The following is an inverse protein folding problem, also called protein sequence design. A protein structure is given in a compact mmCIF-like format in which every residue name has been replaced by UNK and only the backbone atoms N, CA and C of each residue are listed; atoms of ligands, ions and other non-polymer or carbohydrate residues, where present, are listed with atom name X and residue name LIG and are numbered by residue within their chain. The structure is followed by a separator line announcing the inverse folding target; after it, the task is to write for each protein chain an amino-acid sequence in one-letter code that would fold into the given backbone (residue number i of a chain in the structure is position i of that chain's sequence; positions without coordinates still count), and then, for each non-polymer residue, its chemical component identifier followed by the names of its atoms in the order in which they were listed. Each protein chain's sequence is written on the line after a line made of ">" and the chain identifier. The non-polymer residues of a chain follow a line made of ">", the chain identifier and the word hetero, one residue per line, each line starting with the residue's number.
data_IF_609499566370
#
_entry.id   IF_609499566370
#
_cell.length_a   1.000
_cell.length_b   1.000
_cell.length_c   1.000
_cell.angle_alpha   90.00
_cell.angle_beta   90.00
_cell.angle_gamma   90.00
#
_symmetry.space_group_name_H-M   'P 1'
#
loop_
_entity.id
_entity.type
_entity.pdbx_description
1 polymer ?
#
# COMPACT_ATOMS: atom_id res chain seq x y z
N UNK A 1 13.99 -9.28 -3.73
CA UNK A 1 13.68 -8.32 -2.52
C UNK A 1 14.12 -7.20 -2.16
N UNK A 2 14.86 -6.51 -2.87
CA UNK A 2 14.99 -5.00 -2.93
C UNK A 2 14.45 -4.11 -4.09
N UNK A 3 13.64 -4.66 -5.27
CA UNK A 3 12.87 -4.00 -6.37
C UNK A 3 12.04 -3.26 -5.69
N UNK A 4 10.77 -4.00 -5.47
CA UNK A 4 9.45 -3.01 -4.94
C UNK A 4 9.83 -2.29 -3.82
N UNK A 5 10.96 -2.40 -2.89
CA UNK A 5 11.20 -1.38 -1.91
C UNK A 5 12.33 -0.18 -2.48
N UNK A 6 12.81 -0.62 -3.62
CA UNK A 6 13.24 0.98 -3.93
C UNK A 6 12.52 1.46 -5.09
N UNK A 7 11.74 0.71 -5.46
CA UNK A 7 10.45 1.47 -6.58
C UNK A 7 9.58 2.08 -5.90
N UNK A 8 9.09 1.49 -4.48
CA UNK A 8 8.84 2.22 -3.61
C UNK A 8 9.35 4.11 -2.93
N UNK A 9 10.45 4.08 -2.51
CA UNK A 9 11.25 4.78 -2.43
C UNK A 9 11.40 5.76 -3.24
N UNK A 10 11.15 5.72 -4.65
CA UNK A 10 12.29 6.31 -5.66
C UNK A 10 10.36 7.24 -6.03
N UNK A 11 9.48 6.42 -6.07
CA UNK A 11 7.92 6.87 -6.06
C UNK A 11 7.27 8.14 -5.30
N UNK A 12 7.80 7.78 -3.85
CA UNK A 12 7.21 8.25 -3.17
C UNK A 12 8.27 9.69 -2.98
N UNK A 13 9.82 9.32 -2.82
CA UNK A 13 10.31 10.63 -3.11
C UNK A 13 10.04 11.87 -4.19
N UNK A 14 9.75 11.09 -5.38
CA UNK A 14 9.48 11.50 -6.85
C UNK A 14 8.08 12.35 -6.36
N UNK A 15 7.47 12.09 -5.77
CA UNK A 15 5.70 12.48 -5.55
C UNK A 15 6.13 14.01 -4.72
N UNK A 16 6.93 13.37 -3.54
CA UNK A 16 6.81 14.88 -2.72
C UNK A 16 7.47 15.88 -3.10
N UNK A 17 8.73 15.53 -4.15
CA UNK A 17 9.33 16.91 -4.39
C UNK A 17 8.52 17.76 -5.53
N UNK A 18 8.00 17.16 -6.14
CA UNK A 18 6.94 17.21 -7.42
C UNK A 18 5.58 18.02 -6.57
N UNK A 19 5.35 17.41 -5.21
CA UNK A 19 4.18 18.03 -4.17
C UNK A 19 4.77 19.50 -3.77
N UNK A 20 6.23 19.59 -3.79
CA UNK A 20 6.94 20.81 -3.10
C UNK A 20 6.96 21.85 -3.95
N UNK A 21 6.86 21.37 -5.41
CA UNK A 21 6.89 22.29 -6.86
C UNK A 21 5.61 22.69 -6.82
N UNK A 22 4.73 22.29 -6.65
CA UNK A 22 3.30 22.33 -7.23
C UNK A 22 2.70 22.87 -6.15
N UNK A 23 3.15 23.01 -5.22
CA UNK A 23 2.44 23.48 -3.30
C UNK A 23 3.31 25.34 -3.97
N UNK A 24 4.61 25.54 -4.50
CA UNK A 24 4.97 27.00 -4.55
C UNK A 24 4.61 27.46 -5.83
N UNK A 25 4.36 27.01 -6.82
CA UNK A 25 3.42 27.30 -8.01
C UNK A 25 2.29 27.74 -7.84
N UNK A 26 1.50 26.89 -6.74
CA UNK A 26 -0.02 27.25 -6.55
C UNK A 26 -0.01 28.56 -5.57
N UNK A 27 1.10 28.37 -4.83
CA UNK A 27 0.89 29.66 -3.71
C UNK A 27 1.30 31.19 -4.51
N UNK A 28 2.33 30.62 -5.77
CA UNK A 28 2.43 32.62 -6.17
C UNK A 28 1.24 32.71 -6.78
N UNK A 29 0.48 31.74 -7.76
CA UNK A 29 -0.09 31.73 -8.72
C UNK A 29 -1.41 32.53 -7.82
N UNK A 30 -2.14 32.12 -6.59
CA UNK A 30 -2.85 32.58 -6.01
C UNK A 30 -2.54 33.99 -5.20
N UNK A 31 -1.37 34.40 -4.95
CA UNK A 31 -0.81 35.54 -4.77
C UNK A 31 -1.54 36.46 -5.78
N UNK A 32 -0.81 36.66 -6.78
CA UNK A 32 -1.37 37.15 -7.86
C UNK A 32 -2.54 37.10 -8.39
N UNK A 33 -3.19 35.90 -8.73
CA UNK A 33 -4.43 36.08 -9.40
C UNK A 33 -5.49 36.47 -8.20
N UNK A 34 -5.55 36.26 -7.30
CA UNK A 34 -6.41 35.93 -5.56
C UNK A 34 -6.89 34.48 -6.16
N UNK A 35 -8.34 34.17 -4.65
CA UNK A 35 -8.74 33.32 -4.69
C UNK A 35 -10.13 32.79 -5.26
N UNK A 36 -10.10 33.38 -6.62
CA UNK A 36 -11.39 33.09 -7.41
C UNK A 36 -11.17 32.43 -8.67
N UNK A 37 -9.43 31.37 -8.55
CA UNK A 37 -9.20 30.46 -9.49
C UNK A 37 -9.02 29.35 -8.87
N UNK A 38 -10.15 28.43 -9.71
CA UNK A 38 -10.54 26.71 -9.04
C UNK A 38 -9.39 26.05 -9.12
N UNK A 39 -8.31 25.64 -9.99
CA UNK A 39 -7.74 24.73 -10.27
C UNK A 39 -6.55 25.11 -9.78
N UNK A 40 -5.69 26.09 -9.25
CA UNK A 40 -4.81 26.27 -8.20
C UNK A 40 -4.73 25.91 -6.95
N UNK A 41 -6.29 25.91 -6.40
CA UNK A 41 -6.40 25.77 -4.74
C UNK A 41 -7.04 24.20 -4.68
N UNK A 42 -7.63 23.34 -5.96
CA UNK A 42 -7.51 22.37 -5.79
C UNK A 42 -5.81 21.75 -5.55
N UNK A 43 -4.45 22.09 -6.73
CA UNK A 43 -3.82 22.17 -6.79
C UNK A 43 -2.90 21.90 -5.12
N UNK A 44 -3.11 23.17 -4.80
CA UNK A 44 -3.01 23.12 -3.60
C UNK A 44 -2.92 22.08 -2.09
N UNK A 45 -4.10 21.82 -2.28
CA UNK A 45 -5.66 21.33 -1.15
C UNK A 45 -4.67 19.84 -1.60
N UNK A 46 -4.53 19.27 -2.98
CA UNK A 46 -3.70 18.20 -3.30
C UNK A 46 -2.41 18.00 -2.93
N UNK A 47 -1.65 18.76 -2.67
CA UNK A 47 -0.35 19.22 -2.55
C UNK A 47 0.16 18.68 -1.27
N UNK A 48 -1.16 19.17 -0.47
CA UNK A 48 -1.22 19.32 1.14
C UNK A 48 -0.93 17.93 1.57
N UNK A 49 -2.16 17.81 0.87
CA UNK A 49 -2.86 16.02 1.23
C UNK A 49 -1.78 14.97 0.85
N UNK A 50 -0.90 15.38 -0.33
CA UNK A 50 0.28 14.10 -0.37
C UNK A 50 0.93 14.24 0.58
N UNK A 51 1.88 15.66 0.86
CA UNK A 51 2.78 15.73 2.03
C UNK A 51 2.43 15.28 3.42
N UNK A 52 0.82 15.09 3.62
CA UNK A 52 0.38 14.43 4.54
C UNK A 52 0.06 13.11 4.54
N UNK A 53 0.00 12.62 3.66
CA UNK A 53 -0.24 11.34 3.43
C UNK A 53 1.20 10.38 3.16
N UNK A 54 2.12 10.90 2.15
CA UNK A 54 2.92 10.26 2.26
C UNK A 54 4.75 10.58 3.36
N UNK A 55 4.49 11.89 3.73
CA UNK A 55 5.65 11.76 4.63
C UNK A 55 5.37 11.21 5.83
N UNK A 56 4.33 10.70 6.81
CA UNK A 56 4.08 9.51 7.74
C UNK A 56 4.40 8.16 6.86
N UNK A 57 4.23 7.84 6.15
CA UNK A 57 4.20 6.81 5.26
C UNK A 57 5.09 6.19 5.33
N UNK A 58 6.48 7.39 4.85
CA UNK A 58 8.01 7.28 4.63
C UNK A 58 8.49 7.25 6.04
N UNK A 59 8.03 7.91 7.44
CA UNK A 59 8.61 8.39 8.45
C UNK A 59 8.53 7.10 9.00
N UNK A 60 7.52 6.46 8.93
CA UNK A 60 7.07 5.33 9.59
C UNK A 60 7.70 3.98 9.14
N UNK A 61 8.41 4.12 7.62
CA UNK A 61 9.05 2.99 6.58
C UNK A 61 10.57 3.06 7.65
N UNK A 62 11.03 4.44 7.44
CA UNK A 62 12.27 4.82 7.89
C UNK A 62 12.74 4.30 9.76
N UNK A 63 11.74 4.68 10.12
CA UNK A 63 11.94 4.30 11.88
C UNK A 63 11.37 3.22 12.56
N UNK A 64 10.52 2.51 11.85
CA UNK A 64 9.53 1.36 12.37
C UNK A 64 9.53 0.29 11.34
N UNK A 65 10.38 -0.78 11.05
CA UNK A 65 10.17 -2.22 10.25
C UNK A 65 9.05 -2.84 10.61
N UNK A 66 7.92 -3.01 10.09
CA UNK A 66 6.50 -3.88 10.16
C UNK A 66 5.72 -3.43 11.01
N UNK A 67 5.43 -2.08 11.42
CA UNK A 67 3.99 -1.48 11.13
C UNK A 67 2.98 -1.21 10.09
N UNK A 68 1.87 -0.83 10.78
CA UNK A 68 0.71 -1.31 9.64
C UNK A 68 0.74 -0.75 8.47
N UNK A 69 1.59 0.64 8.72
CA UNK A 69 1.34 1.52 7.08
C UNK A 69 2.45 1.21 6.03
N UNK A 70 3.59 0.24 6.37
CA UNK A 70 3.79 -0.75 5.12
C UNK A 70 2.63 -1.52 4.66
N UNK A 71 1.55 -2.24 5.13
CA UNK A 71 0.67 -3.15 4.42
C UNK A 71 -0.14 -2.64 3.15
N UNK A 72 -0.09 -3.85 2.36
CA UNK A 72 -0.73 -3.38 0.97
C UNK A 72 -2.14 -2.99 0.69
N UNK A 73 -2.98 -3.46 1.72
CA UNK A 73 -4.39 -2.99 2.32
C UNK A 73 -4.49 -1.60 2.55
N UNK A 74 -3.71 -0.62 2.90
CA UNK A 74 -3.52 0.20 3.79
C UNK A 74 -2.81 1.40 2.22
N UNK A 75 -1.36 0.72 1.86
CA UNK A 75 -1.23 1.85 0.86
C UNK A 75 -1.86 1.43 -0.58
N UNK A 76 -2.21 0.45 -1.02
CA UNK A 76 -3.09 0.42 -2.50
C UNK A 76 -4.60 1.05 -2.46
N UNK A 77 -5.20 1.72 -1.33
CA UNK A 77 -6.48 2.37 -1.11
C UNK A 77 -5.70 3.75 -1.03
N UNK A 78 -5.07 4.45 -0.73
CA UNK A 78 -4.09 5.72 -0.60
C UNK A 78 -3.84 6.04 -1.20
N UNK A 79 -3.36 5.07 -2.21
CA UNK A 79 -2.52 5.86 -3.36
C UNK A 79 -3.10 5.50 -4.64
N UNK A 80 -4.29 4.59 -4.52
CA UNK A 80 -5.82 5.05 -5.45
C UNK A 80 -5.94 6.30 -5.26
N UNK A 81 -6.45 7.11 -4.34
CA UNK A 81 -7.21 8.05 -4.25
C UNK A 81 -6.22 8.81 -4.52
N UNK A 82 -5.04 9.11 -3.93
CA UNK A 82 -3.70 9.92 -4.92
C UNK A 82 -3.78 10.01 -6.13
N UNK A 83 -3.20 9.03 -6.84
CA UNK A 83 -3.26 9.26 -8.22
C UNK A 83 -4.70 9.54 -9.03
N UNK A 84 -6.26 9.57 -8.43
CA UNK A 84 -7.06 9.92 -9.10
C UNK A 84 -6.85 11.94 -8.32
N UNK A 85 -6.87 12.28 -7.57
CA UNK A 85 -6.83 13.54 -7.63
C UNK A 85 -5.50 14.19 -7.97
N UNK A 86 -4.39 13.36 -8.26
CA UNK A 86 -3.55 14.46 -9.45
C UNK A 86 -3.58 14.19 -10.77
N UNK A 87 -4.78 13.06 -11.01
CA UNK A 87 -5.52 13.29 -12.60
C UNK A 87 -6.25 14.70 -12.63
N UNK A 88 -6.88 14.55 -11.28
CA UNK A 88 -8.04 16.18 -11.32
C UNK A 88 -7.32 17.65 -11.57
N UNK A 89 -5.71 17.44 -10.57
CA UNK A 89 -5.68 18.29 -11.12
C UNK A 89 -4.63 18.73 -12.33
N UNK A 90 -4.48 17.55 -13.07
CA UNK A 90 -4.13 18.03 -14.52
C UNK A 90 -4.86 18.33 -15.36
N UNK A 91 -6.21 17.53 -15.06
CA UNK A 91 -7.11 17.68 -15.98
C UNK A 91 -7.88 19.01 -15.42
N UNK A 92 -8.20 19.70 -14.66
CA UNK A 92 -8.67 21.19 -14.41
C UNK A 92 -7.59 21.90 -15.30
N UNK A 93 -6.17 21.88 -14.57
CA UNK A 93 -5.26 22.83 -15.40
C UNK A 93 -5.26 22.89 -16.85
N UNK A 94 -5.35 21.50 -17.83
CA UNK A 94 -6.03 21.64 -19.25
C UNK A 94 -6.47 22.24 -19.63
N UNK A 95 -7.62 22.17 -18.96
CA UNK A 95 -9.12 23.35 -19.20
C UNK A 95 -9.08 24.36 -19.34
N UNK A 96 -8.16 24.74 -18.34
CA UNK A 96 -8.05 26.42 -18.04
C UNK A 96 -6.85 26.76 -18.84
N UNK A 97 -5.88 26.12 -19.59
CA UNK A 97 -4.82 26.44 -19.97
C UNK A 97 -5.44 26.50 -21.85
N UNK A 98 -6.44 25.38 -22.32
CA UNK A 98 -7.18 25.58 -23.34
C UNK A 98 -7.62 26.95 -23.53
N UNK A 99 -8.25 27.50 -22.67
CA UNK A 99 -9.30 28.96 -22.44
C UNK A 99 -7.91 29.82 -22.99
N UNK A 100 -6.96 29.75 -21.75
CA UNK A 100 -5.69 30.83 -21.99
C UNK A 100 -5.23 31.17 -23.59
N UNK A 101 -5.00 29.84 -23.60
CA UNK A 101 -4.14 29.76 -25.17
C UNK A 101 -5.21 30.17 -26.69
N UNK A 102 -6.40 29.30 -26.21
CA UNK A 102 -7.02 30.10 -27.18
C UNK A 102 -7.56 31.54 -27.49
N UNK A 103 -6.94 32.13 -26.26
CA UNK A 103 -6.92 33.70 -26.48
C UNK A 103 -5.45 34.46 -27.25
N UNK A 104 -4.72 33.80 -26.74
CA UNK A 104 -3.08 33.69 -27.05
C UNK A 104 -2.80 32.78 -28.55
N UNK A 105 -3.14 32.64 -28.91
CA UNK A 105 -2.35 31.97 -30.15
C UNK A 105 -1.55 30.73 -29.63
N UNK A 106 -1.78 30.06 -28.20
CA UNK A 106 -1.01 29.67 -27.98
C UNK A 106 0.50 30.07 -27.42
N UNK A 107 0.60 31.40 -27.69
CA UNK A 107 1.81 31.84 -26.79
C UNK A 107 1.71 32.34 -25.16
N UNK A 108 2.85 32.23 -24.78
CA UNK A 108 2.81 33.19 -23.42
C UNK A 108 2.97 34.66 -23.69
N UNK A 109 3.40 34.91 -24.57
CA UNK A 109 3.93 36.37 -24.88
C UNK A 109 3.21 37.21 -25.42
N UNK A 110 2.18 37.67 -25.29
CA UNK A 110 0.81 38.24 -26.02
C UNK A 110 0.85 39.35 -25.82
N UNK A 111 0.91 39.49 -24.44
CA UNK A 111 0.54 40.89 -24.24
C UNK A 111 1.77 41.48 -23.28
N UNK A 112 3.69 41.10 -23.67
CA UNK A 112 4.60 41.71 -22.83
C UNK A 112 4.64 41.93 -21.73
N UNK A 113 3.74 41.97 -20.70
CA UNK A 113 3.68 41.40 -19.34
C UNK A 113 4.21 40.81 -18.51
N UNK A 114 4.93 40.95 -17.66
CA UNK A 114 6.14 39.93 -17.54
C UNK A 114 5.26 39.24 -16.24
N UNK A 115 4.00 39.69 -15.38
CA UNK A 115 3.59 38.64 -14.64
C UNK A 115 2.19 37.51 -15.52
N UNK A 116 1.53 38.45 -16.28
CA UNK A 116 0.75 37.07 -17.15
C UNK A 116 1.74 36.29 -17.92
N UNK A 117 2.67 36.47 -18.43
CA UNK A 117 3.82 35.39 -19.23
C UNK A 117 4.57 33.96 -17.55
N UNK A 118 4.48 35.16 -16.65
CA UNK A 118 5.24 34.20 -15.38
C UNK A 118 4.10 33.08 -15.02
N UNK A 119 2.27 33.41 -15.14
CA UNK A 119 1.75 32.68 -14.27
C UNK A 119 1.37 32.14 -16.27
N UNK A 120 1.07 32.27 -16.94
CA UNK A 120 0.58 31.21 -18.00
C UNK A 120 1.85 30.22 -18.17
N UNK A 121 3.11 30.34 -18.07
CA UNK A 121 3.85 29.51 -18.00
C UNK A 121 4.08 28.67 -16.81
N UNK A 122 3.67 28.72 -15.47
CA UNK A 122 3.24 28.40 -14.23
C UNK A 122 1.91 27.14 -14.44
N UNK A 123 1.36 27.49 -15.51
CA UNK A 123 -0.16 26.77 -15.58
C UNK A 123 0.45 25.40 -16.30
N UNK A 124 1.16 26.14 -17.40
CA UNK A 124 1.92 24.75 -18.36
C UNK A 124 2.53 23.71 -17.46
N UNK A 125 3.59 24.14 -16.57
CA UNK A 125 4.09 23.63 -15.25
C UNK A 125 3.56 22.55 -14.51
N UNK A 126 2.03 23.31 -14.15
CA UNK A 126 1.11 22.51 -13.11
C UNK A 126 0.67 21.76 -14.07
N UNK A 127 0.47 21.52 -15.13
CA UNK A 127 -0.84 20.61 -15.79
C UNK A 127 0.59 19.31 -15.80
N UNK A 128 1.95 19.94 -16.27
CA UNK A 128 2.99 18.72 -16.79
C UNK A 128 3.48 18.20 -15.45
N UNK A 129 3.71 19.00 -14.29
CA UNK A 129 3.74 17.79 -12.93
C UNK A 129 2.38 17.18 -12.04
N UNK A 130 1.20 17.52 -12.78
CA UNK A 130 -0.22 17.04 -12.73
C UNK A 130 0.21 15.51 -13.16
N UNK A 131 0.26 15.61 -14.17
CA UNK A 131 0.02 14.41 -15.69
C UNK A 131 1.69 13.53 -14.62
N UNK A 132 2.52 14.01 -14.83
CA UNK A 132 3.90 13.23 -14.31
C UNK A 132 3.26 12.19 -12.96
N UNK A 133 3.03 13.68 -11.79
CA UNK A 133 2.69 12.59 -10.89
C UNK A 133 1.66 11.63 -10.65
N UNK A 134 0.36 11.24 -11.53
CA UNK A 134 -0.45 10.95 -11.47
C UNK A 134 -0.20 9.65 -12.36
N UNK A 135 0.85 9.79 -13.61
CA UNK A 135 1.58 8.39 -14.39
C UNK A 135 2.40 7.84 -13.30
N UNK A 136 2.99 8.39 -12.30
CA UNK A 136 4.48 7.45 -11.12
C UNK A 136 3.23 6.96 -10.42
N UNK A 137 2.27 7.58 -9.74
CA UNK A 137 1.52 6.47 -8.53
C UNK A 137 0.70 5.60 -9.48
N UNK A 138 0.43 5.90 -10.65
CA UNK A 138 -0.85 4.64 -11.31
C UNK A 138 0.43 3.30 -11.49
N UNK A 139 1.56 3.82 -12.26
CA UNK A 139 2.07 2.93 -12.51
C UNK A 139 2.74 2.39 -11.84
N UNK A 140 3.01 2.63 -10.53
CA UNK A 140 3.57 1.77 -8.97
C UNK A 140 2.17 1.55 -8.25
N UNK A 141 1.05 2.20 -8.33
CA UNK A 141 -0.43 1.30 -7.68
C UNK A 141 -0.45 -0.03 -8.77
N UNK A 142 -0.21 -0.18 -9.97
CA UNK A 142 -0.82 -1.56 -11.03
C UNK A 142 0.34 -2.29 -10.76
N UNK A 143 1.69 -1.74 -10.13
CA UNK A 143 2.56 -2.71 -10.22
C UNK A 143 2.74 -3.64 -8.54
N UNK A 144 2.20 -2.79 -8.00
CA UNK A 144 1.58 -3.32 -6.27
C UNK A 144 0.03 -4.15 -6.19
N UNK A 145 -0.41 -3.71 -7.26
CA UNK A 145 -2.02 -4.80 -7.59
C UNK A 145 -1.39 -6.01 -8.43
N UNK A 146 -0.92 -6.00 -9.43
CA UNK A 146 -0.27 -6.89 -9.61
C UNK A 146 0.37 -8.10 -9.27
N UNK A 147 1.87 -7.35 -8.56
CA UNK A 147 2.40 -8.54 -7.66
C UNK A 147 1.84 -9.48 -6.60
N UNK A 148 0.89 -8.24 -5.80
CA UNK A 148 -0.51 -8.69 -4.69
C UNK A 148 -1.15 -9.57 -5.03
N UNK A 149 -2.11 -9.50 -6.79
CA UNK A 149 -2.56 -10.68 -7.28
C UNK A 149 -1.81 -11.88 -7.28
N UNK A 150 -0.54 -11.65 -7.77
CA UNK A 150 0.22 -12.75 -8.47
C UNK A 150 0.51 -13.76 -7.08
N UNK A 151 0.54 -13.62 -5.54
CA UNK A 151 1.10 -13.52 -4.86
C UNK A 151 0.04 -14.44 -4.19
N UNK A 152 -1.01 -14.11 -4.15
CA UNK A 152 -2.58 -14.67 -3.46
C UNK A 152 -2.67 -15.51 -4.53
N UNK A 153 -2.45 -15.56 -5.62
CA UNK A 153 -2.77 -16.83 -6.72
C UNK A 153 -1.79 -17.91 -6.20
N UNK A 154 -0.64 -17.86 -5.93
CA UNK A 154 -0.08 -18.68 -5.23
C UNK A 154 -0.14 -19.49 -3.93
N UNK A 155 -0.95 -18.83 -3.52
CA UNK A 155 -1.54 -19.39 -2.13
C UNK A 155 -1.29 -18.39 -0.85
N UNK A 156 -0.17 -17.19 -1.01
CA UNK A 156 0.13 -16.62 -0.32
C UNK A 156 -0.64 -15.74 0.40
N UNK A 157 -2.04 -16.12 1.31
CA UNK A 157 -2.96 -15.23 2.06
C UNK A 157 -2.38 -13.90 2.69
N UNK A 158 -1.50 -14.36 3.67
CA UNK A 158 -1.08 -13.14 4.18
C UNK A 158 -0.60 -12.00 3.29
N UNK A 159 -0.21 -11.62 2.00
CA UNK A 159 -0.08 -10.91 1.14
C UNK A 159 -0.58 -9.69 1.66
N UNK A 160 -1.50 -10.13 2.29
CA UNK A 160 -1.87 -7.91 2.01
C UNK A 160 -2.23 -7.60 3.54
N UNK A 161 -1.34 -8.42 4.66
CA UNK A 161 -1.29 -7.92 5.79
C UNK A 161 0.44 -8.05 5.92
N UNK A 162 0.89 -8.04 4.93
CA UNK A 162 2.24 -8.13 4.98
C UNK A 162 2.49 -6.91 4.33
N UNK A 163 3.75 -6.74 5.10
CA UNK A 163 5.10 -5.35 4.57
C UNK A 163 5.44 -5.89 3.22
N UNK A 164 4.97 -4.51 2.09
CA UNK A 164 6.16 -4.88 0.51
C UNK A 164 7.00 -5.22 0.53
N UNK A 165 7.58 -4.56 1.73
CA UNK A 165 9.04 -4.82 1.78
C UNK A 165 9.63 -6.23 2.30
N UNK A 166 9.04 -7.26 2.97
CA UNK A 166 8.70 -8.24 3.55
C UNK A 166 8.60 -9.61 3.06
N UNK A 167 7.47 -9.45 1.99
CA UNK A 167 6.76 -10.19 1.08
C UNK A 167 7.52 -10.46 0.06
N UNK A 168 7.92 -12.14 -0.25
CA UNK A 168 8.78 -12.64 -1.21
C UNK A 168 7.54 -13.26 -1.91
N UNK A 169 7.03 -12.26 -2.59
CA UNK A 169 6.55 -12.42 -3.86
C UNK A 169 6.78 -13.44 -5.16
N UNK A 170 8.28 -14.39 -5.17
CA UNK A 170 8.58 -15.13 -5.99
C UNK A 170 8.65 -16.41 -5.28
N UNK A 171 8.03 -16.83 -4.28
CA UNK A 171 8.77 -18.09 -3.38
C UNK A 171 7.18 -18.57 -3.98
N UNK A 172 7.33 -19.89 -4.47
CA UNK A 172 6.40 -20.70 -4.14
C UNK A 172 6.27 -21.04 -2.57
N UNK A 173 4.54 -20.80 -1.85
CA UNK A 173 4.74 -21.74 -0.64
C UNK A 173 4.54 -23.34 -1.43
N UNK A 174 5.68 -24.06 -0.67
CA UNK A 174 5.19 -25.62 -0.85
C UNK A 174 4.61 -26.00 0.06
N UNK A 175 3.36 -26.86 -0.01
CA UNK A 175 1.66 -26.93 0.73
C UNK A 175 2.26 -27.63 1.77
N UNK A 176 3.39 -26.78 3.13
CA UNK A 176 2.89 -27.80 4.33
C UNK A 176 4.07 -26.46 5.22
N UNK A 177 4.31 -25.39 4.77
CA UNK A 177 4.69 -24.70 6.02
C UNK A 177 3.62 -23.52 6.61
N UNK A 178 3.88 -23.61 7.71
CA UNK A 178 3.31 -22.83 8.49
C UNK A 178 3.10 -21.07 8.06
N UNK A 179 1.85 -21.12 8.66
CA UNK A 179 2.21 -18.97 8.58
C UNK A 179 3.35 -18.16 8.82
N UNK A 180 3.87 -18.13 7.72
CA UNK A 180 5.14 -17.06 8.53
C UNK A 180 4.20 -16.04 9.36
N UNK A 181 4.33 -16.19 10.32
CA UNK A 181 3.81 -15.23 11.40
C UNK A 181 5.30 -14.17 11.58
N UNK A 182 5.16 -12.96 10.94
CA UNK A 182 6.07 -11.99 10.86
C UNK A 182 6.32 -11.96 12.61
N UNK A 183 7.40 -12.30 12.66
CA UNK A 183 8.30 -12.37 14.32
C UNK A 183 8.76 -10.84 14.33
N UNK A 184 7.48 -10.32 15.26
CA UNK A 184 7.63 -8.81 15.94
C UNK A 184 8.64 -9.37 16.88
N UNK A 185 9.67 -8.56 16.48
CA UNK A 185 10.88 -8.18 17.82
C UNK A 185 10.26 -7.92 18.94
N UNK A 186 9.76 -8.38 19.81
CA UNK A 186 9.23 -8.16 21.12
C UNK A 186 8.57 -8.85 21.57
N UNK A 187 8.66 -9.09 23.14
CA UNK A 187 7.92 -9.94 23.77
C UNK A 187 7.82 -11.88 23.65
N UNK A 188 9.26 -12.00 23.91
CA UNK A 188 9.37 -13.05 24.61
C UNK A 188 8.13 -13.81 26.08
N UNK A 189 7.31 -14.57 25.61
CA UNK A 189 6.64 -14.95 26.25
C UNK A 189 7.26 -16.09 27.54
N UNK A 190 7.30 -16.29 28.74
CA UNK A 190 8.34 -17.22 29.27
C UNK A 190 7.82 -18.15 29.09
N UNK A 191 8.46 -19.31 28.33
CA UNK A 191 8.57 -20.58 28.00
C UNK A 191 8.42 -20.82 29.88
N UNK A 192 7.08 -21.91 29.39
CA UNK A 192 6.98 -22.41 30.73
C UNK A 192 7.45 -24.12 30.91
N UNK A 193 8.29 -23.91 32.45
CA UNK A 193 9.58 -25.08 32.33
C UNK A 193 8.87 -26.24 32.17
N UNK A 194 8.90 -27.02 31.10
CA UNK A 194 8.57 -28.04 31.32
C UNK A 194 9.61 -29.43 32.83
N UNK A 195 8.93 -30.14 33.13
CA UNK A 195 9.39 -30.75 34.14
C UNK A 195 10.18 -32.01 33.18
N UNK A 196 11.35 -32.29 34.17
CA UNK A 196 12.21 -33.73 33.13
C UNK A 196 11.78 -34.75 34.02
N UNK A 197 11.77 -35.41 33.12
CA UNK A 197 11.41 -37.41 33.78
C UNK A 197 12.46 -38.29 34.42
N UNK A 198 11.89 -38.05 35.22
CA UNK A 198 12.50 -39.05 36.11
C UNK A 198 11.81 -40.91 36.25
N UNK A 199 12.44 -41.86 36.57
CA UNK A 199 12.12 -42.82 36.85
C UNK A 199 11.65 -43.83 36.09
N UNK A 200 12.81 -44.98 35.14
CA UNK A 200 12.02 -46.18 34.40
C UNK A 200 11.81 -46.97 35.76
N UNK A 201 10.72 -47.19 36.01
CA UNK A 201 10.07 -48.87 36.84
C UNK A 201 9.80 -49.50 35.97
N UNK A 202 10.21 -50.54 36.08
CA UNK A 202 9.84 -52.42 35.79
C UNK A 202 8.42 -52.28 36.06
N UNK A 203 7.33 -53.30 35.10
CA UNK A 203 6.13 -53.98 35.32
C UNK A 203 6.27 -54.98 34.05
N UNK A 204 6.98 -55.99 34.20
CA UNK A 204 6.40 -57.53 34.90
C UNK A 204 5.27 -57.83 34.46
N UNK A 205 5.83 -59.03 33.40
CA UNK A 205 4.93 -59.46 32.49
C UNK A 205 3.45 -60.29 32.66
N UNK A 206 2.65 -60.15 32.48
CA UNK A 206 1.26 -61.00 32.51
C UNK A 206 1.04 -61.35 31.35
N UNK A 207 0.12 -62.69 31.17
CA UNK A 207 0.03 -63.16 30.33
C UNK A 207 -1.53 -63.48 29.58
N UNK A 208 -1.66 -62.87 28.46
CA UNK A 208 -3.34 -62.97 27.57
C UNK A 208 -3.70 -64.37 27.55
N UNK A 209 -4.99 -64.66 28.10
CA UNK A 209 -5.65 -65.54 27.33
C UNK A 209 -6.88 -65.45 26.20
N UNK A 210 -6.90 -65.21 25.12
CA UNK A 210 -7.73 -65.23 24.05
C UNK A 210 -8.66 -65.97 24.34
N UNK A 211 -10.25 -65.87 24.36
CA UNK A 211 -11.14 -65.92 23.24
C UNK A 211 -11.50 -67.47 23.51
N UNK A 212 -12.66 -67.63 23.58
CA UNK A 212 -13.57 -68.33 22.98
C UNK A 212 -14.95 -68.88 23.81
N UNK A 213 -16.13 -68.38 23.70
CA UNK A 213 -17.17 -68.38 23.47
C UNK A 213 -18.59 -68.38 22.87
N UNK A 214 -19.46 -69.11 22.58
CA UNK A 214 -20.37 -68.56 21.40
C UNK A 214 -21.84 -68.16 21.71
N UNK A 215 -22.66 -67.56 21.17
CA UNK A 215 -23.87 -67.50 20.26
C UNK A 215 -24.80 -67.94 21.58
N UNK A 216 -25.80 -66.85 21.83
CA UNK A 216 -26.94 -66.65 22.66
C UNK A 216 -27.88 -65.86 21.94
N UNK A 217 -29.39 -65.92 20.83
CA UNK A 217 -30.59 -66.80 20.82
C UNK A 217 -31.60 -66.26 21.88
N UNK A 218 -32.13 -65.31 21.17
CA UNK A 218 -33.35 -65.27 21.31
C UNK A 218 -34.34 -65.04 22.36
N UNK A 219 -35.17 -63.97 22.17
CA UNK A 219 -36.84 -63.88 23.02
C UNK A 219 -36.67 -62.43 23.58
N UNK A 220 -37.33 -61.77 23.10
CA UNK A 220 -38.56 -61.38 22.50
C UNK A 220 -40.32 -61.06 23.86
N UNK A 221 -40.40 -59.34 23.39
CA UNK A 221 -41.47 -58.73 24.04
C UNK A 221 -41.69 -58.27 25.38
N UNK A 222 -42.63 -57.28 25.59
CA UNK A 222 -43.81 -56.65 24.93
C UNK A 222 -43.75 -55.31 25.13
N UNK A 223 -44.53 -54.41 23.99
CA UNK A 223 -46.03 -53.17 24.22
C UNK A 223 -45.47 -52.38 25.13
N UNK A 224 -45.94 -50.89 24.29
CA UNK A 224 -46.54 -49.96 24.79
C UNK A 224 -47.60 -49.56 23.08
#
# INVERSE_FOLDING_TARGET
>A
MAILSTLRMLTFGTSLVFSLIVLGLCANILSISGPLLVSPQLGLAVSILTLLTLVPMLVIDMTRKGLLTSWVIVELPALSILWVLWLSVGAETDAEDAVVSAFTDGSCDFFGDAQFTTVCNSYKALEAFGFLTWLILLAYTIVLLVFACIAQSRGNRAVWTSAVRDTDFFTKTAGNGEPSVNQYPGVQTPHENAYPPAGQQMYQNAPNPAQAMPQSGRVAYPQA
#
